data_IF_681540136141
#
_entry.id   IF_681540136141
#
_cell.length_a   1.000
_cell.length_b   1.000
_cell.length_c   1.000
_cell.angle_alpha   90.00
_cell.angle_beta   90.00
_cell.angle_gamma   90.00
#
_symmetry.space_group_name_H-M   'P 1'
#
loop_
_entity.id
_entity.type
_entity.pdbx_description
1 polymer ?
#
# COMPACT_ATOMS: atom_id res chain seq x y z
N UNK A 1 6.18 5.69 15.67
CA UNK A 1 5.18 6.03 15.69
C UNK A 1 4.05 6.52 15.19
N UNK A 2 2.47 5.74 15.51
CA UNK A 2 1.89 6.08 15.02
C UNK A 2 1.19 7.89 16.04
N UNK A 3 0.85 8.99 15.39
CA UNK A 3 0.41 9.95 16.39
C UNK A 3 -0.41 10.78 15.62
N UNK A 4 -1.47 11.09 16.60
CA UNK A 4 -2.54 12.26 16.45
C UNK A 4 -2.14 13.52 16.94
N UNK A 5 -2.31 14.92 16.02
CA UNK A 5 -1.80 16.11 17.19
C UNK A 5 -3.33 16.74 17.24
N UNK A 6 -3.91 17.43 18.71
CA UNK A 6 -5.62 18.16 18.70
C UNK A 6 -5.08 19.37 17.24
N UNK A 7 -6.19 19.51 16.93
CA UNK A 7 -6.54 21.06 16.27
C UNK A 7 -7.84 21.05 16.42
N UNK A 8 -8.32 21.99 18.04
CA UNK A 8 -9.54 22.40 18.47
C UNK A 8 -9.93 23.53 17.63
N UNK A 9 -9.39 23.97 16.86
CA UNK A 9 -10.22 25.12 16.22
C UNK A 9 -9.99 25.05 14.16
N UNK A 10 -9.79 24.32 14.38
CA UNK A 10 -9.27 23.78 12.80
C UNK A 10 -8.51 24.28 11.49
N UNK A 11 -7.50 24.97 12.43
CA UNK A 11 -6.65 25.78 11.67
C UNK A 11 -5.58 24.99 11.20
N UNK A 12 -5.52 24.40 11.80
CA UNK A 12 -3.72 22.80 10.48
C UNK A 12 -3.15 23.17 11.29
N UNK A 13 -3.01 23.72 12.92
CA UNK A 13 -2.04 24.00 14.16
C UNK A 13 -1.92 23.17 14.99
N UNK A 14 -1.12 22.40 15.20
CA UNK A 14 -1.19 21.62 16.82
C UNK A 14 -1.74 22.75 17.84
N UNK A 15 -2.67 22.17 18.75
CA UNK A 15 -2.97 22.99 19.80
C UNK A 15 -2.67 22.11 21.33
N UNK A 16 -1.62 21.30 21.13
CA UNK A 16 -1.50 20.76 22.22
C UNK A 16 -0.66 19.58 22.10
N UNK A 17 -0.17 18.92 22.95
CA UNK A 17 0.88 17.51 23.11
C UNK A 17 0.29 16.60 21.62
N UNK A 18 0.94 15.42 21.40
CA UNK A 18 0.55 14.75 20.65
C UNK A 18 0.32 13.52 21.37
N UNK A 19 -1.30 12.65 21.40
CA UNK A 19 -1.31 11.57 21.38
C UNK A 19 -0.10 10.02 20.39
N UNK A 20 -0.11 9.80 21.80
CA UNK A 20 0.48 8.11 20.67
C UNK A 20 -0.07 7.38 20.13
N UNK A 21 -0.76 6.76 19.64
CA UNK A 21 -1.41 6.03 19.05
C UNK A 21 -0.71 4.49 19.00
N UNK A 22 0.09 4.49 18.07
CA UNK A 22 1.33 3.14 18.12
C UNK A 22 2.72 3.24 18.37
N UNK A 23 3.32 2.33 18.75
CA UNK A 23 4.76 2.26 18.30
C UNK A 23 5.44 0.67 17.75
N UNK A 24 5.99 0.43 17.97
CA UNK A 24 7.01 -0.61 17.55
C UNK A 24 6.84 -1.00 15.88
N UNK A 25 7.29 -0.17 15.26
CA UNK A 25 6.97 -0.15 13.86
C UNK A 25 8.65 -0.28 13.26
N UNK A 26 9.61 -0.71 14.17
CA UNK A 26 11.26 -0.81 13.67
C UNK A 26 11.77 0.54 13.24
N UNK A 27 13.26 0.37 13.04
CA UNK A 27 14.13 1.34 13.12
C UNK A 27 15.08 0.96 12.06
N UNK A 28 15.13 -0.35 11.59
CA UNK A 28 16.50 -1.06 11.17
C UNK A 28 16.35 -0.25 9.39
N UNK A 29 15.28 0.27 8.64
CA UNK A 29 15.54 0.93 7.28
C UNK A 29 14.51 1.92 7.34
N UNK A 30 14.80 3.28 7.41
CA UNK A 30 13.78 4.69 7.47
C UNK A 30 13.13 4.43 6.68
N UNK A 31 14.05 4.02 4.86
CA UNK A 31 13.15 4.21 3.64
C UNK A 31 11.99 3.10 4.00
N UNK A 32 11.65 1.64 4.39
CA UNK A 32 10.69 1.08 4.49
C UNK A 32 9.78 0.71 5.95
N UNK A 33 9.82 1.62 6.42
CA UNK A 33 8.88 1.88 8.03
C UNK A 33 7.59 2.28 7.66
N UNK A 34 6.61 2.40 8.56
CA UNK A 34 5.42 2.64 7.96
C UNK A 34 5.15 4.00 7.54
N UNK A 35 4.43 3.82 6.54
CA UNK A 35 4.08 4.84 5.25
C UNK A 35 2.70 4.46 4.92
N UNK A 36 2.54 5.69 3.67
CA UNK A 36 0.95 5.86 3.68
C UNK A 36 -0.23 5.77 4.11
N UNK A 37 -0.43 6.57 4.90
CA UNK A 37 -1.58 6.60 5.80
C UNK A 37 -3.13 6.95 5.21
N UNK A 38 -3.60 6.29 5.16
CA UNK A 38 -5.43 6.33 4.48
C UNK A 38 -6.59 5.92 5.60
N UNK A 39 -7.66 6.70 5.58
CA UNK A 39 -8.72 6.45 6.29
C UNK A 39 -9.38 5.45 5.00
N UNK A 40 -9.47 3.77 5.65
CA UNK A 40 -10.79 3.21 4.79
C UNK A 40 -12.04 3.51 4.80
N UNK A 41 -12.56 2.59 3.85
CA UNK A 41 -14.00 2.98 3.68
C UNK A 41 -14.80 2.28 5.26
N UNK A 42 -14.48 1.75 5.96
CA UNK A 42 -14.94 0.94 7.56
C UNK A 42 -14.19 2.08 8.62
N UNK A 43 -13.77 2.88 8.21
CA UNK A 43 -13.44 4.04 9.39
C UNK A 43 -12.27 3.69 10.20
N UNK A 44 -11.20 2.72 9.65
CA UNK A 44 -10.22 2.48 10.15
C UNK A 44 -9.17 3.34 9.14
N UNK A 45 -7.82 3.48 10.48
CA UNK A 45 -6.44 3.85 9.39
C UNK A 45 -5.72 2.95 9.06
N UNK A 46 -5.86 2.60 7.75
CA UNK A 46 -4.67 2.24 6.92
C UNK A 46 -3.12 2.86 6.70
N UNK A 47 -2.38 1.71 7.24
CA UNK A 47 -0.97 2.11 6.50
C UNK A 47 -0.45 0.82 5.82
N UNK A 48 0.96 1.05 5.04
CA UNK A 48 1.60 -0.01 4.75
C UNK A 48 3.13 0.06 5.31
N UNK A 49 3.77 -1.12 5.42
CA UNK A 49 5.26 -1.57 6.06
C UNK A 49 6.08 -2.42 4.64
N UNK A 50 7.20 -1.23 4.33
CA UNK A 50 8.05 -1.88 3.57
C UNK A 50 9.22 -2.90 3.77
N UNK A 51 9.75 -3.34 3.18
CA UNK A 51 10.45 -4.87 2.89
C UNK A 51 11.78 -4.80 4.54
N UNK A 52 12.16 -4.36 4.49
CA UNK A 52 13.68 -4.48 5.64
C UNK A 52 13.24 -3.72 6.83
N UNK A 53 11.99 -3.25 7.21
CA UNK A 53 11.59 -3.18 8.75
C UNK A 53 10.74 -4.49 9.38
N UNK A 54 11.27 -4.78 10.69
CA UNK A 54 10.61 -5.58 11.32
C UNK A 54 9.64 -4.34 12.45
N UNK A 55 8.99 -4.98 12.47
CA UNK A 55 7.63 -4.65 13.44
C UNK A 55 7.17 -5.60 14.40
N UNK A 56 6.91 -4.56 15.50
CA UNK A 56 6.38 -5.68 16.55
C UNK A 56 5.62 -4.49 17.38
N UNK A 57 3.75 -4.87 17.28
CA UNK A 57 2.68 -3.55 17.25
C UNK A 57 1.76 -3.88 18.18
N UNK A 58 1.09 -4.11 19.79
CA UNK A 58 0.21 -4.66 20.00
C UNK A 58 1.01 -6.37 20.29
N UNK A 59 2.07 -6.71 20.40
CA UNK A 59 2.58 -8.46 20.57
C UNK A 59 2.67 -8.83 18.97
N UNK A 60 1.62 -8.12 18.23
CA UNK A 60 1.74 -8.74 16.71
C UNK A 60 3.46 -8.35 16.05
N UNK A 61 3.96 -9.25 15.61
CA UNK A 61 4.89 -9.25 14.89
C UNK A 61 5.30 -9.36 13.77
N UNK A 62 6.13 -8.92 12.47
CA UNK A 62 6.11 -9.07 11.33
C UNK A 62 7.41 -8.52 10.67
N UNK A 63 7.53 -8.96 9.56
CA UNK A 63 8.49 -8.75 8.90
C UNK A 63 8.62 -8.01 7.53
N UNK A 64 8.52 -7.11 7.84
CA UNK A 64 8.22 -6.38 6.30
C UNK A 64 6.67 -6.63 5.83
N UNK A 65 6.91 -5.76 4.73
CA UNK A 65 5.65 -5.89 3.75
C UNK A 65 4.74 -6.51 3.89
N UNK A 66 4.07 -5.43 4.54
CA UNK A 66 2.51 -5.62 5.25
C UNK A 66 1.57 -4.43 4.85
N UNK A 67 0.44 -4.59 4.75
CA UNK A 67 -0.16 -3.71 5.22
C UNK A 67 -1.45 -3.64 6.33
N UNK A 68 -1.29 -2.76 6.71
CA UNK A 68 -1.84 -3.02 8.44
C UNK A 68 -3.37 -1.89 8.69
N UNK A 69 -3.97 -1.91 9.30
CA UNK A 69 -5.14 -0.99 9.79
C UNK A 69 -4.58 -1.02 11.29
N UNK A 70 -5.65 0.05 11.78
CA UNK A 70 -5.60 0.88 13.25
C UNK A 70 -7.07 1.04 13.24
N UNK A 71 -8.12 0.97 14.12
CA UNK A 71 -9.29 1.73 14.93
C UNK A 71 -8.67 2.55 16.02
N UNK A 72 -8.87 3.53 15.89
CA UNK A 72 -8.54 4.98 16.62
C UNK A 72 -9.92 4.73 17.61
N UNK A 73 -11.26 4.52 17.41
CA UNK A 73 -12.04 4.26 18.29
C UNK A 73 -11.93 3.15 19.18
N UNK A 74 -11.68 1.79 19.04
CA UNK A 74 -11.33 0.89 20.20
C UNK A 74 -9.58 0.51 20.36
N UNK A 75 -8.83 1.28 19.63
CA UNK A 75 -7.47 1.23 20.01
C UNK A 75 -6.68 0.10 19.22
N UNK A 76 -7.34 -0.78 18.02
CA UNK A 76 -7.00 -2.16 17.51
C UNK A 76 -6.03 -2.24 16.73
N UNK A 77 -5.19 -2.79 17.08
CA UNK A 77 -4.26 -2.77 15.52
C UNK A 77 -4.71 -4.16 14.70
N UNK A 78 -4.62 -4.22 13.59
CA UNK A 78 -4.43 -5.72 12.69
C UNK A 78 -3.73 -5.61 11.68
N UNK A 79 -3.11 -6.71 11.11
CA UNK A 79 -2.48 -6.78 10.14
C UNK A 79 -3.52 -7.38 8.85
N UNK A 80 -3.79 -6.02 7.99
CA UNK A 80 -5.08 -6.59 6.77
C UNK A 80 -4.17 -7.66 6.07
N UNK A 81 -3.15 -7.09 5.34
CA UNK A 81 -2.34 -8.56 4.44
C UNK A 81 -0.99 -8.35 4.68
N UNK A 82 -0.82 -9.44 4.45
CA UNK A 82 1.01 -10.18 4.22
C UNK A 82 1.80 -10.06 2.94
N UNK A 83 2.66 -9.54 2.64
CA UNK A 83 3.72 -9.44 1.81
C UNK A 83 3.53 -8.48 0.46
N UNK A 84 3.95 -8.84 -0.17
CA UNK A 84 3.27 -7.92 -1.97
C UNK A 84 4.60 -7.07 -2.54
N UNK A 85 5.66 -7.04 -1.94
CA UNK A 85 6.71 -6.40 -2.05
C UNK A 85 7.11 -4.86 -1.13
N UNK A 86 8.37 -4.60 -1.28
CA UNK A 86 8.22 -3.09 -0.79
C UNK A 86 7.07 -2.06 -1.26
N UNK A 87 6.29 -1.87 -0.38
CA UNK A 87 5.18 -1.22 -0.79
C UNK A 87 5.32 -0.07 0.06
N UNK A 88 5.29 1.15 -0.47
CA UNK A 88 5.27 2.67 -0.03
C UNK A 88 3.92 3.64 -0.78
N UNK A 89 2.96 2.97 -1.06
CA UNK A 89 1.25 3.51 -1.72
C UNK A 89 0.38 2.71 -1.15
N UNK A 90 -0.73 3.03 -0.36
CA UNK A 90 -1.82 2.03 -0.96
C UNK A 90 -2.66 3.07 -1.13
N UNK A 91 -3.68 2.40 -2.09
CA UNK A 91 -4.96 3.36 -2.25
C UNK A 91 -6.32 2.57 -2.66
N UNK A 92 -7.84 3.04 -2.05
CA UNK A 92 -8.76 2.81 -2.30
C UNK A 92 -9.17 3.03 -3.68
N UNK A 93 -10.31 1.72 -4.27
CA UNK A 93 -11.26 2.56 -5.34
C UNK A 93 -12.60 2.65 -4.53
N UNK A 94 -13.07 3.41 -5.23
CA UNK A 94 -14.86 3.45 -5.02
C UNK A 94 -15.36 2.66 -4.00
N UNK A 95 -15.00 1.21 -4.39
CA UNK A 95 -15.83 0.06 -3.88
C UNK A 95 -15.20 -0.54 -2.51
N UNK A 96 -14.01 0.35 -2.15
CA UNK A 96 -13.46 -0.19 -1.39
C UNK A 96 -12.43 -1.12 -1.11
N UNK A 97 -12.20 -1.67 -2.21
CA UNK A 97 -11.15 -2.50 -2.53
C UNK A 97 -9.86 -2.21 -2.75
N UNK A 98 -8.75 -2.37 -1.89
CA UNK A 98 -7.55 -2.00 -1.64
C UNK A 98 -6.13 -2.53 -2.27
N UNK A 99 -5.53 -1.21 -3.12
CA UNK A 99 -4.77 -1.96 -4.14
C UNK A 99 -3.23 -0.97 -3.76
N UNK A 100 -1.71 -1.66 -3.87
CA UNK A 100 -0.78 -1.06 -3.60
C UNK A 100 0.05 -0.85 -4.94
N UNK A 101 0.81 0.19 -5.23
CA UNK A 101 1.91 -0.38 -5.68
C UNK A 101 3.19 -1.46 -5.64
N UNK A 102 4.25 -1.61 -6.11
CA UNK A 102 5.28 -2.48 -6.17
C UNK A 102 6.43 -2.40 -6.12
N UNK A 103 7.77 -2.97 -5.61
CA UNK A 103 9.29 -2.60 -6.45
C UNK A 103 9.52 -3.99 -6.92
N UNK A 104 8.58 -4.76 -7.67
CA UNK A 104 8.70 -5.80 -8.52
C UNK A 104 8.87 -5.30 -10.32
N UNK A 105 9.46 -5.81 -11.17
CA UNK A 105 9.08 -5.10 -12.58
C UNK A 105 8.27 -5.94 -13.16
N UNK A 106 7.41 -7.06 -12.99
CA UNK A 106 6.44 -7.63 -13.35
C UNK A 106 5.22 -7.38 -13.35
N UNK A 107 4.47 -6.39 -12.41
CA UNK A 107 3.49 -6.42 -12.00
C UNK A 107 3.27 -4.71 -11.67
N UNK A 108 2.17 -3.81 -11.75
CA UNK A 108 1.58 -2.81 -11.45
C UNK A 108 1.55 -3.04 -10.02
N UNK A 109 1.39 -3.93 -9.38
CA UNK A 109 0.96 -3.50 -8.01
C UNK A 109 0.32 -5.12 -7.35
N UNK A 110 -0.60 -5.22 -6.01
CA UNK A 110 -1.28 -5.83 -5.32
C UNK A 110 -2.27 -5.56 -5.15
N UNK A 111 -3.59 -6.32 -5.29
CA UNK A 111 -5.01 -6.10 -4.71
C UNK A 111 -4.73 -7.13 -3.48
N UNK A 112 -5.25 -6.02 -2.30
CA UNK A 112 -5.16 -7.03 -1.28
C UNK A 112 -6.59 -7.57 -0.78
N UNK A 113 -7.49 -8.59 -0.41
CA UNK A 113 -8.29 -8.87 0.00
C UNK A 113 -7.90 -8.54 1.80
N UNK A 114 -8.90 -8.95 2.37
CA UNK A 114 -8.48 -8.65 3.90
C UNK A 114 -7.89 -10.29 4.44
N UNK A 115 -7.28 -10.44 5.37
CA UNK A 115 -6.24 -11.82 5.30
C UNK A 115 -5.35 -12.35 4.56
N UNK A 116 -5.27 -11.68 3.19
CA UNK A 116 -4.56 -12.15 2.26
C UNK A 116 -2.90 -12.13 2.55
N UNK A 117 -2.25 -13.10 1.81
CA UNK A 117 -0.62 -13.30 1.98
C UNK A 117 -0.49 -13.71 0.43
N UNK A 118 0.64 -12.67 0.50
CA UNK A 118 1.30 -12.77 -0.71
C UNK A 118 2.85 -13.19 -0.56
N UNK A 119 3.49 -13.68 -1.88
CA UNK A 119 5.20 -13.50 -1.23
C UNK A 119 5.90 -12.44 -1.16
N UNK A 120 6.60 -12.41 -0.48
CA UNK A 120 7.67 -11.88 0.52
C UNK A 120 8.81 -11.49 -0.78
N UNK A 121 9.43 -10.43 -0.90
CA UNK A 121 10.67 -10.18 -2.36
C UNK A 121 11.90 -10.26 -0.88
N UNK A 122 13.49 -10.29 -1.71
CA UNK A 122 14.66 -9.97 -1.54
C UNK A 122 14.81 -10.92 0.52
N UNK A 123 14.23 -11.97 0.28
CA UNK A 123 14.71 -12.62 1.40
C UNK A 123 14.04 -12.32 3.12
N UNK A 124 13.26 -11.45 2.84
CA UNK A 124 12.18 -10.99 4.03
C UNK A 124 10.43 -11.81 3.94
N UNK A 125 11.82 -13.48 4.35
CA UNK A 125 10.36 -13.97 4.31
C UNK A 125 10.57 -14.70 5.78
N UNK A 126 9.44 -14.65 6.30
CA UNK A 126 8.71 -14.86 7.66
C UNK A 126 7.91 -16.34 7.73
N UNK A 127 7.18 -16.49 8.70
CA UNK A 127 6.43 -16.94 8.76
C UNK A 127 5.53 -16.35 8.52
N UNK A 128 4.15 -16.89 8.11
CA UNK A 128 2.61 -16.23 7.60
C UNK A 128 2.27 -16.12 9.23
N UNK A 129 1.70 -14.49 9.43
CA UNK A 129 1.03 -14.61 10.49
C UNK A 129 -0.18 -14.84 10.78
N UNK A 130 -0.96 -15.16 9.92
CA UNK A 130 -1.99 -15.67 9.95
C UNK A 130 -1.47 -17.55 9.80
N UNK A 131 -2.04 -18.48 10.86
CA UNK A 131 -1.38 -19.70 10.66
C UNK A 131 -2.38 -20.48 9.75
N UNK A 132 -3.43 -20.07 9.53
CA UNK A 132 -4.21 -20.80 8.38
C UNK A 132 -4.80 -20.14 7.27
N UNK A 133 -3.23 -19.62 6.81
CA UNK A 133 -3.18 -19.08 5.24
C UNK A 133 -3.21 -20.42 4.46
N UNK A 134 -3.38 -20.90 3.71
CA UNK A 134 -3.19 -21.93 2.52
C UNK A 134 -2.38 -21.39 1.39
N UNK A 135 -1.87 -20.94 1.65
CA UNK A 135 -0.98 -20.18 0.02
C UNK A 135 -0.84 -18.93 0.15
N UNK A 136 -0.48 -18.73 -1.09
CA UNK A 136 0.02 -17.28 -1.70
C UNK A 136 -0.84 -16.89 -2.65
N UNK A 137 -1.52 -15.46 -2.85
CA UNK A 137 -2.22 -14.58 -3.62
C UNK A 137 -0.99 -13.99 -4.86
N UNK A 138 -1.17 -14.28 -5.77
CA UNK A 138 -0.64 -14.06 -6.89
C UNK A 138 -0.62 -12.06 -7.10
N UNK A 139 1.00 -11.51 -7.43
CA UNK A 139 0.32 -10.51 -7.93
C UNK A 139 -0.53 -10.33 -9.06
N UNK A 140 -1.17 -8.68 -9.15
CA UNK A 140 -1.50 -8.46 -10.08
C UNK A 140 -0.78 -9.04 -11.89
N UNK A 141 -1.51 -9.60 -12.39
CA UNK A 141 -0.93 -9.84 -13.89
C UNK A 141 -1.12 -8.42 -14.39
N UNK A 142 0.12 -8.62 -15.43
CA UNK A 142 0.52 -7.00 -15.96
C UNK A 142 1.12 -7.04 -17.97
N UNK A 143 0.41 -6.74 -18.42
CA UNK A 143 0.94 -6.61 -19.53
C UNK A 143 1.56 -5.10 -20.25
N UNK A 144 2.78 -5.09 -20.70
CA UNK A 144 3.37 -3.97 -20.95
C UNK A 144 4.59 -3.34 -20.45
N UNK A 145 4.91 -2.04 -20.29
CA UNK A 145 6.50 -1.46 -20.25
C UNK A 145 6.64 -2.62 -18.35
N UNK A 146 7.85 -3.06 -17.82
CA UNK A 146 7.44 -3.95 -16.90
C UNK A 146 8.90 -3.31 -16.39
N UNK A 147 9.10 -1.94 -15.84
CA UNK A 147 10.52 -1.27 -15.00
C UNK A 147 9.76 -1.47 -13.53
N UNK A 148 10.98 -1.84 -12.78
CA UNK A 148 11.12 -2.52 -11.40
C UNK A 148 11.03 -0.11 -10.96
N UNK A 149 10.11 -0.37 -9.40
CA UNK A 149 9.77 0.88 -8.76
C UNK A 149 8.59 1.14 -9.06
N UNK A 150 7.22 0.61 -9.51
CA UNK A 150 6.10 1.15 -9.69
C UNK A 150 5.29 1.41 -8.36
N UNK A 151 6.14 2.00 -7.49
CA UNK A 151 5.67 1.86 -6.12
C UNK A 151 4.37 2.85 -5.88
N UNK A 152 4.59 4.21 -6.35
CA UNK A 152 3.95 5.09 -6.02
C UNK A 152 2.45 4.80 -7.06
N UNK A 153 0.97 4.68 -6.24
CA UNK A 153 -0.07 4.15 -7.36
C UNK A 153 -0.79 4.73 -5.94
N UNK A 154 -1.64 5.22 -7.47
CA UNK A 154 -3.76 5.58 -7.21
C UNK A 154 -4.36 4.69 -8.26
N UNK A 155 -5.95 4.62 -7.36
CA UNK A 155 -6.74 4.64 -8.25
C UNK A 155 -7.12 5.52 -8.61
N UNK A 156 -7.18 5.86 -9.77
CA UNK A 156 -8.10 7.48 -10.44
C UNK A 156 -9.04 7.26 -10.85
N UNK A 157 -9.86 7.77 -9.69
CA UNK A 157 -11.52 8.05 -9.68
C UNK A 157 -11.75 9.52 -9.59
N UNK A 158 -11.53 10.21 -9.75
CA UNK A 158 -11.88 11.75 -9.85
C UNK A 158 -12.66 12.70 -10.94
N UNK A 159 -12.98 12.05 -12.28
CA UNK A 159 -14.14 12.73 -13.04
C UNK A 159 -13.18 14.05 -14.19
N UNK A 160 -11.88 14.24 -13.38
CA UNK A 160 -11.20 15.50 -14.22
C UNK A 160 -10.30 15.04 -15.75
N UNK A 161 -10.06 13.85 -15.70
CA UNK A 161 -9.52 13.19 -16.70
C UNK A 161 -10.09 11.70 -16.94
N UNK A 162 -11.32 12.00 -17.77
CA UNK A 162 -12.36 10.91 -17.68
C UNK A 162 -11.36 9.95 -18.12
N UNK A 163 -10.62 9.77 -19.91
CA UNK A 163 -9.83 8.56 -20.48
C UNK A 163 -9.08 7.92 -19.03
N UNK A 164 -8.85 8.18 -17.94
CA UNK A 164 -8.58 7.47 -17.48
C UNK A 164 -8.80 6.91 -15.74
N UNK A 165 -10.56 7.48 -15.83
CA UNK A 165 -11.40 6.90 -14.92
C UNK A 165 -11.28 5.64 -14.65
N UNK A 166 -10.74 4.53 -13.13
CA UNK A 166 -10.95 3.70 -12.91
C UNK A 166 -9.01 3.05 -13.21
N UNK A 167 -8.12 3.77 -13.69
CA UNK A 167 -7.03 3.02 -13.84
C UNK A 167 -6.49 2.89 -12.70
N UNK A 168 -5.17 2.22 -12.61
CA UNK A 168 -4.30 2.52 -11.71
C UNK A 168 -3.00 3.40 -12.33
N UNK A 169 -2.95 4.46 -11.60
CA UNK A 169 -1.59 5.47 -12.24
C UNK A 169 -0.46 5.36 -11.35
N UNK A 170 0.75 5.20 -12.11
CA UNK A 170 2.33 4.79 -11.42
C UNK A 170 3.22 6.23 -11.41
N UNK A 171 3.51 6.34 -10.48
CA UNK A 171 5.23 7.31 -11.03
C UNK A 171 6.04 6.45 -10.81
N UNK A 172 6.46 6.49 -11.85
CA UNK A 172 7.94 5.31 -12.17
C UNK A 172 9.07 6.71 -12.02
N UNK A 173 9.81 7.14 -10.92
CA UNK A 173 10.68 7.92 -10.64
C UNK A 173 12.28 7.29 -11.49
N UNK A 174 12.79 5.84 -11.61
CA UNK A 174 13.62 5.65 -12.16
C UNK A 174 13.61 5.35 -13.64
N UNK A 175 12.38 5.92 -14.02
CA UNK A 175 12.38 5.98 -15.75
C UNK A 175 11.52 7.34 -16.21
N UNK A 176 11.86 8.00 -15.11
CA UNK A 176 10.93 9.13 -15.97
C UNK A 176 9.77 9.48 -16.47
N UNK A 177 8.85 8.64 -15.50
CA UNK A 177 7.30 8.41 -16.57
C UNK A 177 6.33 8.40 -15.28
N UNK A 178 5.53 8.71 -16.11
CA UNK A 178 3.98 8.87 -15.25
C UNK A 178 2.93 7.68 -16.37
N UNK A 179 2.95 6.67 -15.51
CA UNK A 179 1.79 5.72 -16.60
C UNK A 179 0.34 5.13 -15.97
N UNK A 180 -0.48 5.23 -17.01
CA UNK A 180 -1.52 4.85 -16.68
C UNK A 180 -1.93 3.43 -16.86
N UNK A 181 -2.12 2.85 -16.54
CA UNK A 181 -2.95 0.73 -16.31
C UNK A 181 -4.23 0.66 -16.39
N UNK A 182 -5.32 -0.08 -17.84
CA UNK A 182 -6.48 0.00 -17.19
C UNK A 182 -6.04 -1.37 -16.27
N UNK A 183 -6.97 -1.54 -15.18
CA UNK A 183 -7.32 -2.23 -14.03
C UNK A 183 -8.86 -3.70 -14.97
N UNK A 184 -8.38 -4.12 -15.23
CA UNK A 184 -9.30 -5.58 -15.51
C UNK A 184 -9.51 -6.59 -14.32
N UNK A 185 -10.95 -6.76 -13.89
CA UNK A 185 -11.27 -8.65 -12.90
C UNK A 185 -10.68 -9.24 -13.86
N UNK A 186 -9.93 -10.06 -12.65
CA UNK A 186 -9.15 -11.22 -13.06
C UNK A 186 -9.56 -12.16 -12.41
N UNK A 187 -10.19 -13.11 -12.08
CA UNK A 187 -10.80 -14.23 -11.39
C UNK A 187 -10.87 -13.64 -9.95
N UNK A 188 -10.13 -13.79 -8.77
CA UNK A 188 -10.64 -13.23 -7.14
C UNK A 188 -9.77 -12.00 -7.29
N UNK A 189 -8.86 -11.45 -8.38
CA UNK A 189 -8.23 -10.37 -8.09
C UNK A 189 -8.07 -9.14 -9.46
N UNK A 190 -7.00 -9.03 -10.13
CA UNK A 190 -6.84 -8.14 -11.09
C UNK A 190 -5.60 -8.34 -11.82
N UNK A 191 -6.11 -8.21 -13.17
CA UNK A 191 -5.05 -7.41 -14.09
C UNK A 191 -4.59 -5.96 -14.75
N UNK A 192 -3.62 -5.64 -15.18
CA UNK A 192 -3.00 -4.52 -15.59
C UNK A 192 -3.01 -4.61 -17.02
N UNK A 193 -3.24 -3.20 -18.08
CA UNK A 193 -2.91 -3.42 -19.42
C UNK A 193 -2.23 -1.74 -19.29
N UNK A 194 -1.63 -1.70 -19.66
CA UNK A 194 -0.60 -0.54 -20.00
C UNK A 194 -1.57 0.68 -21.21
N UNK A 195 -2.02 1.48 -21.02
CA UNK A 195 -1.75 2.87 -21.82
C UNK A 195 -0.97 3.12 -22.35
N UNK A 196 -0.50 4.14 -23.13
CA UNK A 196 -0.06 5.05 -23.49
C UNK A 196 0.57 5.86 -22.30
N UNK A 197 1.94 6.23 -21.98
CA UNK A 197 2.31 6.98 -20.87
C UNK A 197 1.36 8.12 -20.77
N UNK A 198 1.39 9.02 -19.66
CA UNK A 198 0.56 9.98 -19.61
C UNK A 198 1.56 10.70 -19.47
N UNK A 199 2.77 11.09 -19.01
CA UNK A 199 4.22 11.88 -19.15
C UNK A 199 5.46 10.82 -18.92
N UNK A 200 6.17 11.68 -19.72
CA UNK A 200 7.41 11.28 -20.25
C UNK A 200 8.56 12.44 -19.86
N UNK A 201 9.22 12.50 -19.53
CA UNK A 201 10.71 13.61 -19.12
C UNK A 201 12.01 12.88 -19.58
N UNK A 202 12.76 14.15 -20.57
CA UNK A 202 14.23 13.35 -21.22
C UNK A 202 14.75 13.94 -19.92
N UNK A 203 16.27 12.45 -19.32
CA UNK A 203 16.80 12.87 -18.74
C UNK A 203 17.37 13.92 -18.78
#
# INVERSE_FOLDING_TARGET
FLLSYPDKNDACIPDGDPEVHLTGFGLEDTHSGANSLRWGPDGWIYGAHGSTCTAEIQGIKFLGQAVWRYDPRTKKFEVFGEGGGNTFCIDFDSQGRLFSGTNHGNTRGVHYPQGSSFTKNWGKHGPLINPYAFGYYQHMAHEGYKPRFAQSTIIYEGGALPRYEGNIISGMALVNRVQASRLYPDTSTFRTVDTPPMVTTED
#
